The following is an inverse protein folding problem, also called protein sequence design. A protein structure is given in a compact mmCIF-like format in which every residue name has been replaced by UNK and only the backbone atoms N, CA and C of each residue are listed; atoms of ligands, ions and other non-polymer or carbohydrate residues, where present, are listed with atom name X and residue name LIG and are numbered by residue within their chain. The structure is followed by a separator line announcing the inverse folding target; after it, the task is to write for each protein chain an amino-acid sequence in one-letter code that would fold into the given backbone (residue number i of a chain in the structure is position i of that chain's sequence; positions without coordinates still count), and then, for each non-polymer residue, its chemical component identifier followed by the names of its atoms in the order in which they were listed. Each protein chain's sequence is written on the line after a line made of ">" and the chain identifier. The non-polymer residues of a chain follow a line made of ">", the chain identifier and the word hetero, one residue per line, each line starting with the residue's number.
data_IF_334728301002
#
_entry.id   IF_334728301002
#
_cell.length_a   1.000
_cell.length_b   1.000
_cell.length_c   1.000
_cell.angle_alpha   90.00
_cell.angle_beta   90.00
_cell.angle_gamma   90.00
#
_symmetry.space_group_name_H-M   'P 1'
#
loop_
_entity.id
_entity.type
_entity.pdbx_description
1 polymer ?
#
# COMPACT_ATOMS: atom_id res chain seq x y z
N UNK A 1 4.55 -9.23 -2.73
CA UNK A 1 3.70 -9.13 -3.60
C UNK A 1 3.86 -8.24 -4.54
N UNK A 2 4.23 -8.10 -6.04
CA UNK A 2 4.83 -7.90 -7.05
C UNK A 2 3.46 -7.53 -8.07
N UNK A 3 3.88 -6.31 -8.24
CA UNK A 3 2.73 -5.86 -9.45
C UNK A 3 3.74 -5.85 -10.94
N UNK A 4 3.16 -6.18 -12.57
CA UNK A 4 4.65 -5.87 -13.18
C UNK A 4 3.97 -5.32 -14.22
N UNK A 5 4.65 -4.67 -15.12
CA UNK A 5 4.44 -3.88 -16.44
C UNK A 5 3.45 -4.30 -17.23
N UNK A 6 2.92 -5.69 -17.13
CA UNK A 6 1.76 -6.48 -18.20
C UNK A 6 1.07 -6.63 -17.06
N UNK A 7 1.04 -6.13 -15.92
CA UNK A 7 -0.44 -6.04 -15.25
C UNK A 7 -1.00 -5.09 -15.58
N UNK A 8 -0.22 -3.77 -15.60
CA UNK A 8 -0.59 -2.25 -16.17
C UNK A 8 -0.64 -2.24 -17.37
N UNK A 9 0.12 -2.53 -18.05
CA UNK A 9 -0.69 -2.62 -19.82
C UNK A 9 -2.34 -2.94 -19.98
N UNK A 10 -2.37 -4.55 -19.34
CA UNK A 10 -3.71 -4.81 -19.27
C UNK A 10 -4.75 -3.86 -18.19
N UNK A 11 -4.23 -3.52 -17.52
CA UNK A 11 -5.59 -2.07 -16.62
C UNK A 11 -5.48 -1.51 -17.40
N UNK A 12 -4.73 -1.15 -18.53
CA UNK A 12 -4.90 0.23 -19.12
C UNK A 12 -5.26 0.23 -20.75
N UNK A 13 -5.32 -1.10 -20.87
CA UNK A 13 -6.01 -1.49 -22.09
C UNK A 13 -5.56 -1.26 -23.48
N UNK A 14 -4.03 -1.11 -23.66
CA UNK A 14 -3.01 -0.86 -24.08
C UNK A 14 -2.79 -2.17 -24.82
N UNK A 15 -2.00 -1.86 -26.03
CA UNK A 15 -1.26 -2.73 -27.17
C UNK A 15 -0.02 -3.01 -26.74
N UNK A 16 0.50 -1.80 -26.35
CA UNK A 16 1.84 -1.64 -26.29
C UNK A 16 2.02 -0.49 -25.10
N UNK A 17 3.16 -0.77 -24.15
CA UNK A 17 3.80 -0.17 -22.98
C UNK A 17 5.41 -0.10 -22.90
N UNK A 18 5.90 1.47 -22.34
CA UNK A 18 7.01 1.44 -21.98
C UNK A 18 7.04 0.85 -21.10
N UNK A 19 8.03 -0.20 -21.12
CA UNK A 19 8.49 -0.93 -20.36
C UNK A 19 9.01 -0.80 -18.94
N UNK A 20 10.17 0.22 -19.42
CA UNK A 20 11.28 1.10 -18.26
C UNK A 20 10.58 2.04 -17.57
N UNK A 21 9.43 2.96 -18.08
CA UNK A 21 8.72 3.89 -17.36
C UNK A 21 7.46 3.12 -16.72
N UNK A 22 7.20 2.12 -17.08
CA UNK A 22 5.96 1.28 -16.11
C UNK A 22 6.92 0.89 -15.02
N UNK A 23 7.66 0.40 -14.80
CA UNK A 23 8.32 -0.35 -13.91
C UNK A 23 8.65 0.73 -13.10
N UNK A 24 9.40 2.32 -13.41
CA UNK A 24 9.60 2.88 -12.56
C UNK A 24 8.30 3.54 -11.81
N UNK A 25 7.30 3.63 -12.72
CA UNK A 25 6.23 4.07 -11.60
C UNK A 25 5.43 3.10 -10.94
N UNK A 26 5.22 2.04 -10.69
CA UNK A 26 5.41 0.87 -10.23
C UNK A 26 6.16 0.28 -8.96
N UNK A 27 7.18 0.63 -8.98
CA UNK A 27 7.72 0.87 -8.24
C UNK A 27 7.83 2.20 -7.08
N UNK A 28 7.34 3.56 -7.66
CA UNK A 28 7.34 4.78 -6.73
C UNK A 28 6.25 4.45 -6.17
N UNK A 29 4.57 3.91 -7.16
CA UNK A 29 4.04 3.52 -6.44
C UNK A 29 3.45 2.51 -4.98
N UNK A 30 4.54 1.27 -4.97
CA UNK A 30 4.60 0.30 -4.32
C UNK A 30 5.05 1.09 -3.07
N UNK A 31 6.28 1.81 -3.23
CA UNK A 31 6.96 2.46 -2.21
C UNK A 31 6.10 3.68 -1.78
N UNK A 32 5.24 3.99 -2.28
CA UNK A 32 4.29 5.64 -1.04
C UNK A 32 3.33 4.53 -0.75
N UNK A 33 2.43 3.62 -1.22
CA UNK A 33 1.72 2.86 -0.17
C UNK A 33 2.53 2.31 0.63
N UNK A 34 3.84 1.81 0.65
CA UNK A 34 4.37 0.97 1.91
C UNK A 34 4.61 2.01 3.26
N UNK A 35 4.73 3.42 2.50
CA UNK A 35 4.87 4.57 3.66
C UNK A 35 3.33 4.62 4.27
N UNK A 36 2.26 3.94 3.82
CA UNK A 36 1.02 4.35 4.81
C UNK A 36 1.20 2.91 5.02
N UNK A 37 1.28 2.06 5.04
CA UNK A 37 0.94 0.21 5.36
C UNK A 37 2.13 -0.42 4.93
N UNK A 38 2.01 -0.94 5.89
CA UNK A 38 3.49 -2.07 5.90
C UNK A 38 3.33 -3.28 6.96
N UNK A 39 3.25 -4.78 6.56
CA UNK A 39 3.21 -5.10 5.11
C UNK A 39 1.90 -4.75 4.18
N UNK A 40 2.10 -4.62 3.09
CA UNK A 40 1.50 -4.47 1.74
C UNK A 40 0.34 -5.17 2.02
N UNK A 41 -1.32 -5.43 2.05
CA UNK A 41 -2.31 -6.34 2.02
C UNK A 41 -2.19 -6.59 0.56
N UNK A 42 -3.07 -7.78 0.30
CA UNK A 42 -3.28 -8.29 -0.90
C UNK A 42 -4.14 -7.38 -2.04
N UNK A 43 -5.18 -6.88 -1.29
CA UNK A 43 -6.04 -5.73 -1.97
C UNK A 43 -5.32 -4.33 -2.50
N UNK A 44 -3.84 -4.07 -2.04
CA UNK A 44 -3.32 -2.71 -2.27
C UNK A 44 -3.07 -2.96 -3.52
N UNK A 45 -3.07 -4.35 -4.43
CA UNK A 45 -2.74 -4.43 -6.19
C UNK A 45 -3.32 -3.09 -6.91
N UNK A 46 -4.94 -3.22 -6.93
CA UNK A 46 -5.67 -2.25 -7.45
C UNK A 46 -5.63 -0.86 -6.68
N UNK A 47 -4.93 -0.31 -6.06
CA UNK A 47 -4.22 0.70 -5.70
C UNK A 47 -3.17 1.23 -6.08
N UNK A 48 -2.07 0.62 -6.41
CA UNK A 48 -0.90 0.54 -6.91
C UNK A 48 -1.17 0.60 -8.81
N UNK A 49 -1.81 -0.11 -9.25
CA UNK A 49 -2.15 -0.17 -10.67
C UNK A 49 -3.32 1.31 -10.89
N UNK A 50 -4.02 1.76 -10.37
CA UNK A 50 -4.45 2.91 -10.00
C UNK A 50 -3.60 4.19 -10.33
N UNK A 51 -2.92 4.02 -9.10
CA UNK A 51 -2.09 5.36 -9.49
C UNK A 51 -1.11 5.57 -10.39
N UNK A 52 -0.59 4.07 -10.76
CA UNK A 52 0.28 3.82 -11.69
C UNK A 52 0.11 4.28 -13.20
N UNK A 53 -1.60 3.97 -13.57
CA UNK A 53 -2.07 4.02 -14.55
C UNK A 53 -2.35 5.80 -14.98
N UNK A 54 -2.74 6.32 -13.44
CA UNK A 54 -2.71 7.68 -13.46
C UNK A 54 -1.63 8.50 -13.99
N UNK A 55 -0.76 8.24 -13.42
CA UNK A 55 0.46 9.03 -13.53
C UNK A 55 1.08 8.52 -14.75
N UNK A 56 1.05 6.84 -15.38
CA UNK A 56 1.21 7.10 -16.64
C UNK A 56 0.50 7.30 -17.86
N UNK A 57 -1.06 7.72 -17.87
CA UNK A 57 -1.56 8.67 -18.95
C UNK A 57 -1.65 9.75 -18.49
N UNK A 58 -1.62 10.30 -17.31
CA UNK A 58 -0.99 11.54 -17.36
C UNK A 58 -0.06 12.38 -17.06
N UNK A 59 0.88 12.49 -17.34
CA UNK A 59 2.19 12.59 -17.10
C UNK A 59 2.38 13.85 -16.50
N UNK A 60 1.99 14.98 -17.05
CA UNK A 60 1.74 16.38 -16.84
C UNK A 60 0.75 16.70 -16.14
N UNK A 61 0.01 15.86 -15.43
CA UNK A 61 -0.56 15.95 -14.47
C UNK A 61 -1.97 17.05 -14.34
N UNK A 62 -2.45 17.64 -15.64
CA UNK A 62 -3.39 18.31 -15.64
C UNK A 62 -4.44 18.38 -15.15
N UNK A 63 -5.00 18.68 -14.50
CA UNK A 63 -6.37 18.56 -13.57
C UNK A 63 -7.27 20.14 -13.87
N UNK A 64 -8.02 19.66 -14.87
CA UNK A 64 -9.35 21.03 -15.24
C UNK A 64 -10.11 20.98 -14.17
N UNK A 65 -10.33 21.77 -13.33
CA UNK A 65 -11.87 21.65 -12.94
C UNK A 65 -12.66 22.66 -13.44
N UNK A 66 -14.01 22.90 -13.99
CA UNK A 66 -14.53 24.18 -14.61
C UNK A 66 -15.64 24.07 -13.98
N UNK A 67 -15.80 25.39 -13.30
CA UNK A 67 -16.89 26.10 -12.35
C UNK A 67 -17.66 27.09 -13.08
N UNK A 68 -18.56 27.02 -13.71
CA UNK A 68 -19.05 28.08 -14.67
C UNK A 68 -18.29 28.29 -15.60
N UNK A 69 -18.05 30.03 -15.75
CA UNK A 69 -17.33 30.17 -16.96
C UNK A 69 -15.63 30.20 -16.41
N UNK A 70 -15.31 29.65 -15.20
CA UNK A 70 -14.18 29.78 -15.14
C UNK A 70 -13.61 28.33 -15.07
N UNK A 71 -11.90 28.43 -15.80
CA UNK A 71 -11.48 26.52 -16.10
C UNK A 71 -10.18 26.97 -15.11
N UNK A 72 -10.44 26.30 -14.03
CA UNK A 72 -9.38 26.24 -12.95
C UNK A 72 -8.05 25.12 -13.34
N UNK A 73 -6.85 25.08 -14.50
CA UNK A 73 -6.40 24.03 -14.07
C UNK A 73 -5.25 23.96 -12.74
N UNK A 74 -5.49 23.05 -12.38
CA UNK A 74 -4.32 22.92 -11.21
C UNK A 74 -3.41 21.70 -11.90
N UNK A 75 -1.74 22.45 -11.91
CA UNK A 75 -0.72 21.45 -12.49
C UNK A 75 -0.31 20.59 -11.01
N UNK A 76 -0.92 19.62 -11.24
CA UNK A 76 -0.27 18.58 -10.07
C UNK A 76 0.85 17.27 -10.69
N UNK A 77 1.79 17.67 -11.09
CA UNK A 77 2.11 17.03 -11.92
C UNK A 77 3.52 15.64 -11.63
N UNK A 78 3.43 14.27 -11.23
CA UNK A 78 3.90 13.38 -10.65
C UNK A 78 2.64 12.14 -9.95
N UNK A 79 3.40 11.64 -9.33
CA UNK A 79 2.77 9.69 -8.95
C UNK A 79 2.42 10.79 -7.59
N UNK A 80 1.22 10.35 -7.38
CA UNK A 80 0.06 10.80 -6.28
C UNK A 80 -0.77 10.28 -5.81
N UNK A 81 -1.62 9.92 -4.44
CA UNK A 81 -2.22 9.10 -3.73
C UNK A 81 -3.04 9.55 -3.84
N UNK A 82 -4.94 9.55 -3.95
CA UNK A 82 -5.67 10.74 -3.92
C UNK A 82 -6.24 10.01 -3.00
N UNK A 83 -7.56 10.61 -2.04
CA UNK A 83 -7.94 10.65 -0.98
C UNK A 83 -8.64 9.20 -0.15
N UNK A 84 -9.44 8.63 -1.73
CA UNK A 84 -9.89 7.97 -1.67
C UNK A 84 -9.14 6.34 -1.81
N UNK A 85 -8.32 6.57 -2.48
CA UNK A 85 -7.31 5.40 -2.39
C UNK A 85 -6.50 5.44 -1.34
N UNK A 86 -5.88 6.32 -0.73
CA UNK A 86 -6.04 6.78 0.83
C UNK A 86 -6.64 5.01 1.85
N UNK A 87 -7.87 5.88 1.58
CA UNK A 87 -8.68 5.41 2.70
C UNK A 87 -9.17 4.13 2.13
N UNK A 88 -8.70 3.31 0.88
CA UNK A 88 -9.30 2.17 0.28
C UNK A 88 -7.92 0.94 1.16
N UNK A 89 -6.96 1.87 1.03
CA UNK A 89 -5.88 1.36 1.48
C UNK A 89 -5.76 0.77 3.11
N UNK A 90 -6.09 1.67 3.71
CA UNK A 90 -6.24 1.89 5.61
C UNK A 90 -7.12 1.05 5.70
N UNK A 91 -8.31 1.45 4.84
CA UNK A 91 -9.54 -0.01 5.14
C UNK A 91 -8.93 -1.67 4.95
N UNK A 92 -8.29 -1.87 3.47
CA UNK A 92 -7.69 -3.08 3.32
C UNK A 92 -6.72 -3.61 4.61
N UNK A 93 -5.60 -2.69 5.13
CA UNK A 93 -5.17 -2.80 5.88
C UNK A 93 -6.26 -3.25 7.20
N UNK A 94 -7.13 -2.05 7.62
CA UNK A 94 -7.78 -2.47 8.80
C UNK A 94 -8.64 -3.70 8.94
N UNK A 95 -9.08 -4.33 7.58
CA UNK A 95 -9.92 -5.37 7.85
C UNK A 95 -9.29 -6.63 7.67
N UNK A 96 -8.10 -6.76 8.14
CA UNK A 96 -7.28 -8.07 7.62
C UNK A 96 -7.07 -9.12 8.78
N UNK A 97 -7.11 -8.30 10.19
CA UNK A 97 -7.19 -8.87 10.87
C UNK A 97 -7.09 -7.84 12.59
N UNK A 98 -7.61 -8.12 13.44
CA UNK A 98 -7.22 -7.49 14.99
C UNK A 98 -5.77 -7.65 14.65
N UNK A 99 -4.76 -6.50 15.56
CA UNK A 99 -3.18 -6.58 15.97
C UNK A 99 -3.01 -7.77 16.50
N UNK A 100 -2.71 -8.38 16.41
CA UNK A 100 -2.23 -9.64 17.02
C UNK A 100 -0.78 -9.02 17.27
N UNK A 101 -0.72 -7.78 18.09
CA UNK A 101 0.81 -7.57 18.83
C UNK A 101 0.81 -8.47 19.86
N UNK A 102 1.79 -9.54 19.40
CA UNK A 102 2.28 -10.42 20.72
C UNK A 102 2.85 -10.22 21.49
N UNK A 103 2.66 -9.32 22.52
CA UNK A 103 3.52 -8.89 23.93
C UNK A 103 4.42 -9.72 24.55
N UNK A 104 4.27 -10.85 24.18
CA UNK A 104 5.17 -12.24 24.54
C UNK A 104 6.45 -11.81 24.15
N UNK A 105 7.41 -11.42 25.07
CA UNK A 105 8.80 -10.98 24.52
C UNK A 105 9.60 -12.65 24.56
N UNK A 106 10.35 -12.78 23.37
CA UNK A 106 11.11 -13.52 22.69
C UNK A 106 11.97 -14.10 24.09
N UNK A 107 11.47 -14.87 24.75
CA UNK A 107 12.06 -15.91 25.88
C UNK A 107 11.32 -16.00 27.12
N UNK A 108 9.93 -15.94 26.81
CA UNK A 108 8.51 -15.83 27.84
C UNK A 108 7.94 -17.22 27.88
N UNK A 109 8.53 -18.08 28.10
CA UNK A 109 8.08 -19.27 28.27
C UNK A 109 7.33 -19.95 29.66
N UNK A 110 5.76 -20.16 29.72
CA UNK A 110 5.68 -20.74 30.76
C UNK A 110 6.04 -21.41 31.52
N UNK A 111 6.62 -20.58 32.57
CA UNK A 111 7.81 -21.10 33.82
C UNK A 111 6.70 -21.64 34.99
N UNK A 112 6.24 -22.92 34.42
CA UNK A 112 5.46 -23.62 35.52
C UNK A 112 6.03 -24.83 35.53
N UNK A 113 6.02 -25.59 36.49
CA UNK A 113 5.06 -25.49 37.73
C UNK A 113 6.10 -24.47 38.84
N UNK A 114 5.87 -23.69 39.32
CA UNK A 114 6.84 -22.83 40.77
C UNK A 114 7.99 -23.99 41.19
N UNK A 115 8.94 -23.57 41.36
CA UNK A 115 10.06 -23.74 41.88
C UNK A 115 9.65 -24.35 43.73
N UNK A 116 8.70 -25.36 43.77
CA UNK A 116 8.44 -25.96 45.36
C UNK A 116 10.25 -26.58 45.67
N UNK A 117 10.28 -25.81 46.46
CA UNK A 117 11.68 -26.17 47.81
C UNK A 117 10.76 -27.48 48.35
N UNK A 118 11.44 -28.62 47.91
CA UNK A 118 11.52 -29.28 48.98
C UNK A 118 11.52 -29.22 50.66
N UNK A 119 10.53 -29.27 50.95
CA UNK A 119 10.50 -29.19 52.77
C UNK A 119 11.38 -30.03 53.21
N UNK A 120 12.71 -29.44 53.91
CA UNK A 120 13.62 -30.65 54.48
C UNK A 120 13.48 -31.48 55.61
N UNK A 121 13.96 -32.55 55.93
CA UNK A 121 13.66 -33.35 56.99
C UNK A 121 14.24 -32.56 58.48
N UNK A 122 13.15 -32.86 59.26
CA UNK A 122 13.09 -32.59 60.35
C UNK A 122 14.34 -33.46 61.10
#
# INVERSE_FOLDING_TARGET
>A
MDVTTEELRLYLGLAEIDDDRAALLLEQAASLARSIVDPLPDGAKAVILSMAGRAYANPQGISGETIGPYSVQRPQAGLYMTRDERRTLSRLAGRGGAFTVDPTPAGAGPVWPPVVEPWGPW
#
